data_IF_557646382014
#
_entry.id   IF_557646382014
#
_cell.length_a   1.000
_cell.length_b   1.000
_cell.length_c   1.000
_cell.angle_alpha   90.00
_cell.angle_beta   90.00
_cell.angle_gamma   90.00
#
_symmetry.space_group_name_H-M   'P 1'
#
loop_
_entity.id
_entity.type
_entity.pdbx_description
1 polymer ?
#
# COMPACT_ATOMS: atom_id res chain seq x y z
N UNK A 1 -20.04 -31.52 8.85
CA UNK A 1 -19.80 -31.14 7.08
C UNK A 1 -20.17 -32.42 6.17
N UNK A 2 -21.26 -32.45 5.68
CA UNK A 2 -22.00 -33.71 4.83
C UNK A 2 -21.58 -34.00 3.68
N UNK A 3 -20.62 -35.14 3.72
CA UNK A 3 -20.07 -35.22 2.09
C UNK A 3 -20.66 -37.05 2.07
N UNK A 4 -21.22 -37.50 1.05
CA UNK A 4 -21.89 -38.53 0.61
C UNK A 4 -20.87 -39.89 -0.13
N UNK A 5 -20.63 -40.78 0.35
CA UNK A 5 -19.39 -41.73 -0.03
C UNK A 5 -20.33 -42.41 -1.53
N UNK A 6 -19.47 -43.34 -1.69
CA UNK A 6 -19.63 -44.21 -2.88
C UNK A 6 -20.58 -45.09 -2.66
N UNK A 7 -21.60 -45.35 -1.26
CA UNK A 7 -22.22 -46.22 -0.81
C UNK A 7 -23.73 -44.82 -0.67
N UNK A 8 -23.33 -44.09 -1.23
CA UNK A 8 -24.88 -43.12 -1.33
C UNK A 8 -25.56 -43.68 -2.73
N UNK A 9 -26.97 -44.35 -2.15
CA UNK A 9 -27.46 -45.02 -3.48
C UNK A 9 -29.35 -43.86 -4.25
N UNK A 10 -28.51 -42.58 -3.27
CA UNK A 10 -29.53 -41.92 -3.90
C UNK A 10 -30.74 -41.17 -3.19
N UNK A 11 -31.48 -41.68 -2.06
CA UNK A 11 -32.46 -41.84 -1.96
C UNK A 11 -33.24 -40.38 -1.43
N UNK A 12 -32.16 -39.84 -0.72
CA UNK A 12 -33.00 -38.34 -0.91
C UNK A 12 -33.53 -38.14 0.66
N UNK A 13 -33.61 -39.19 1.49
CA UNK A 13 -34.33 -39.11 3.18
C UNK A 13 -33.27 -37.55 3.70
N UNK A 14 -32.12 -37.79 3.63
CA UNK A 14 -31.43 -36.61 3.67
C UNK A 14 -31.85 -34.93 3.68
N UNK A 15 -32.63 -34.97 2.21
CA UNK A 15 -32.58 -33.89 2.03
C UNK A 15 -33.73 -33.68 2.49
N UNK A 16 -34.54 -34.47 2.27
CA UNK A 16 -36.23 -34.10 3.10
C UNK A 16 -36.30 -33.57 4.25
N UNK A 17 -35.33 -33.94 5.13
CA UNK A 17 -34.96 -33.52 6.46
C UNK A 17 -34.18 -32.61 6.67
N UNK A 18 -33.49 -32.23 5.78
CA UNK A 18 -33.21 -30.97 5.97
C UNK A 18 -33.67 -29.50 6.32
N UNK A 19 -33.45 -29.11 7.67
CA UNK A 19 -34.28 -27.71 7.52
C UNK A 19 -33.35 -26.29 6.83
N UNK A 20 -32.72 -26.41 6.75
CA UNK A 20 -31.97 -25.07 6.00
C UNK A 20 -31.73 -25.54 4.22
N UNK A 21 -32.22 -26.61 4.13
CA UNK A 21 -32.51 -27.20 2.57
C UNK A 21 -31.01 -26.73 1.88
N UNK A 22 -30.09 -27.35 3.20
CA UNK A 22 -28.30 -27.16 2.26
C UNK A 22 -27.29 -28.59 2.00
N UNK A 23 -28.75 -29.54 1.65
CA UNK A 23 -28.14 -30.53 0.86
C UNK A 23 -29.33 -30.68 -0.43
N UNK A 24 -28.55 -31.12 -1.35
CA UNK A 24 -29.14 -31.83 -2.70
C UNK A 24 -28.23 -33.24 -3.53
N UNK A 25 -28.70 -33.41 -4.31
CA UNK A 25 -28.17 -34.23 -5.08
C UNK A 25 -27.43 -34.06 -6.35
N UNK A 26 -25.90 -34.48 -6.35
CA UNK A 26 -25.47 -34.31 -7.65
C UNK A 26 -24.77 -35.99 -7.83
N UNK A 27 -25.33 -36.00 -9.18
CA UNK A 27 -24.60 -37.16 -9.92
C UNK A 27 -25.38 -38.54 -9.01
N UNK A 28 -26.38 -38.30 -8.54
CA UNK A 28 -27.39 -39.75 -7.58
C UNK A 28 -26.38 -39.45 -6.33
N UNK A 29 -25.84 -38.84 -5.91
CA UNK A 29 -25.10 -38.75 -4.55
C UNK A 29 -25.61 -37.32 -3.98
N UNK A 30 -25.48 -37.72 -2.63
CA UNK A 30 -25.89 -36.42 -1.67
C UNK A 30 -25.07 -35.07 -1.42
N UNK A 31 -24.66 -34.57 -1.58
CA UNK A 31 -23.93 -33.28 -0.91
C UNK A 31 -24.94 -32.22 -0.57
N UNK A 32 -23.82 -31.70 0.50
CA UNK A 32 -24.26 -30.42 1.48
C UNK A 32 -22.97 -28.72 1.12
N UNK A 33 -23.52 -28.15 1.74
CA UNK A 33 -22.72 -26.74 2.06
C UNK A 33 -21.51 -27.56 3.22
N UNK A 34 -20.30 -26.98 2.61
CA UNK A 34 -18.59 -27.45 2.97
C UNK A 34 -18.72 -26.61 4.24
N UNK A 35 -20.00 -25.50 4.94
CA UNK A 35 -19.31 -24.66 5.57
C UNK A 35 -17.83 -23.97 6.45
N UNK A 36 -17.75 -23.47 4.78
CA UNK A 36 -16.31 -23.04 4.77
C UNK A 36 -16.43 -21.67 5.82
N UNK A 37 -17.50 -20.44 5.66
CA UNK A 37 -17.30 -19.65 6.76
C UNK A 37 -17.55 -18.49 5.30
N UNK A 38 -16.94 -18.73 4.12
CA UNK A 38 -17.30 -17.34 3.34
C UNK A 38 -18.41 -16.73 3.46
N UNK A 39 -19.53 -17.09 3.87
CA UNK A 39 -20.79 -16.43 3.33
C UNK A 39 -20.66 -15.62 4.81
N UNK A 40 -20.48 -16.00 6.16
CA UNK A 40 -20.28 -15.70 7.16
C UNK A 40 -19.82 -14.38 7.04
N UNK A 41 -18.42 -14.29 6.63
CA UNK A 41 -16.76 -13.21 6.77
C UNK A 41 -17.69 -12.23 5.37
N UNK A 42 -18.28 -12.43 4.92
CA UNK A 42 -18.97 -11.50 3.41
C UNK A 42 -19.96 -10.93 3.80
N UNK A 43 -20.97 -11.28 4.91
CA UNK A 43 -22.00 -10.83 5.07
C UNK A 43 -21.93 -9.33 5.56
N UNK A 44 -22.33 -8.42 4.21
CA UNK A 44 -22.63 -6.99 4.70
C UNK A 44 -23.48 -6.70 5.83
N UNK A 45 -24.45 -7.15 6.58
CA UNK A 45 -25.16 -6.75 7.84
C UNK A 45 -25.03 -7.45 8.99
N UNK A 46 -23.84 -8.15 8.61
CA UNK A 46 -23.70 -9.35 9.74
C UNK A 46 -24.45 -10.04 10.03
N UNK A 47 -26.00 -10.30 9.08
CA UNK A 47 -26.88 -11.38 9.35
C UNK A 47 -26.75 -12.92 9.79
N UNK A 48 -25.35 -13.20 9.11
CA UNK A 48 -24.98 -14.76 9.16
C UNK A 48 -23.85 -14.90 10.40
N UNK A 49 -24.23 -15.34 11.42
CA UNK A 49 -23.84 -15.79 12.60
C UNK A 49 -23.07 -18.06 12.65
N UNK A 50 -21.92 -17.91 13.66
CA UNK A 50 -21.70 -19.06 13.80
C UNK A 50 -21.90 -19.66 15.07
N UNK A 51 -22.61 -20.64 14.58
CA UNK A 51 -23.60 -21.54 16.28
C UNK A 51 -22.50 -22.36 16.95
N UNK A 52 -22.90 -22.60 18.04
CA UNK A 52 -22.00 -23.79 19.10
C UNK A 52 -21.50 -24.85 18.52
N UNK A 53 -22.10 -25.36 17.49
CA UNK A 53 -21.74 -26.57 16.91
C UNK A 53 -20.83 -26.21 15.45
N UNK A 54 -19.97 -25.08 15.44
CA UNK A 54 -19.78 -24.59 14.47
C UNK A 54 -20.24 -24.58 12.82
N UNK A 55 -21.79 -24.24 12.99
CA UNK A 55 -22.65 -24.01 11.94
C UNK A 55 -22.85 -23.12 11.80
N UNK A 56 -23.51 -22.35 10.16
CA UNK A 56 -23.47 -21.02 10.20
C UNK A 56 -25.24 -21.17 9.86
N UNK A 57 -25.70 -19.64 11.05
CA UNK A 57 -27.17 -19.55 10.76
C UNK A 57 -27.77 -18.08 10.59
N UNK A 58 -28.52 -18.04 9.66
CA UNK A 58 -28.93 -16.54 9.20
C UNK A 58 -30.26 -15.63 9.94
N UNK A 59 -29.28 -15.04 10.59
CA UNK A 59 -30.68 -13.89 11.27
C UNK A 59 -31.42 -13.24 10.87
N UNK A 60 -32.69 -13.76 10.10
CA UNK A 60 -33.53 -13.29 9.45
C UNK A 60 -34.39 -11.94 9.83
N UNK A 61 -34.09 -11.20 11.17
CA UNK A 61 -34.62 -9.87 11.36
C UNK A 61 -33.22 -9.10 10.65
N UNK A 62 -31.94 -9.39 10.48
CA UNK A 62 -30.80 -8.22 10.16
C UNK A 62 -30.65 -8.70 8.45
N UNK A 63 -31.49 -9.93 8.05
CA UNK A 63 -31.03 -10.27 6.82
C UNK A 63 -31.90 -9.40 5.58
N UNK A 64 -31.82 -8.69 4.68
CA UNK A 64 -32.15 -8.34 3.76
C UNK A 64 -32.60 -9.19 2.18
N UNK A 65 -31.64 -10.23 1.94
CA UNK A 65 -32.24 -11.12 1.13
C UNK A 65 -30.87 -10.50 0.06
N UNK A 66 -29.81 -9.92 0.14
CA UNK A 66 -29.14 -9.16 -0.79
C UNK A 66 -28.43 -9.72 -2.00
N UNK A 67 -28.02 -11.42 -1.18
CA UNK A 67 -27.68 -12.36 -2.32
C UNK A 67 -26.10 -12.29 -2.33
N UNK A 68 -25.38 -11.45 -1.14
CA UNK A 68 -23.62 -12.02 -1.20
C UNK A 68 -23.55 -13.25 -0.64
N UNK A 69 -24.63 -14.04 0.07
CA UNK A 69 -23.54 -15.11 0.37
C UNK A 69 -24.23 -16.25 -0.72
N UNK A 70 -25.26 -16.20 -1.39
CA UNK A 70 -25.57 -16.99 -2.49
C UNK A 70 -24.13 -16.72 -3.75
N UNK A 71 -23.56 -15.40 -3.50
CA UNK A 71 -22.71 -15.45 -4.71
C UNK A 71 -21.23 -15.52 -4.54
N UNK A 72 -21.02 -15.72 -3.15
CA UNK A 72 -19.64 -16.18 -2.81
C UNK A 72 -19.65 -17.21 -2.10
N UNK A 73 -20.73 -18.21 -2.79
CA UNK A 73 -20.65 -19.96 -2.22
C UNK A 73 -20.35 -20.54 -3.44
N UNK A 74 -18.63 -21.22 -2.88
CA UNK A 74 -18.04 -21.38 -3.56
C UNK A 74 -18.54 -22.69 -4.65
N UNK A 75 -19.19 -23.53 -3.70
CA UNK A 75 -20.18 -24.47 -4.27
C UNK A 75 -21.53 -24.38 -4.75
N UNK A 76 -21.70 -23.36 -4.77
CA UNK A 76 -23.19 -22.75 -5.22
C UNK A 76 -24.36 -23.67 -4.73
N UNK A 77 -24.09 -23.52 -3.45
CA UNK A 77 -25.35 -24.60 -2.38
C UNK A 77 -26.01 -23.46 -1.87
N UNK A 78 -26.17 -22.43 -2.03
CA UNK A 78 -26.94 -21.18 -0.95
C UNK A 78 -27.95 -20.60 -2.18
N UNK A 79 -28.68 -20.26 -1.90
CA UNK A 79 -30.55 -19.88 -2.35
C UNK A 79 -30.97 -19.15 -1.44
N UNK A 80 -31.73 -18.12 -2.55
CA UNK A 80 -32.65 -17.37 -1.61
C UNK A 80 -34.76 -17.78 -2.15
N UNK A 81 -35.15 -18.33 -1.88
CA UNK A 81 -36.28 -18.25 -2.25
C UNK A 81 -37.34 -17.57 -0.99
N UNK A 82 -38.35 -16.35 -1.87
CA UNK A 82 -39.39 -15.39 -1.07
C UNK A 82 -38.36 -14.48 -0.04
N UNK A 83 -37.21 -14.09 -0.30
CA UNK A 83 -36.61 -13.42 0.45
C UNK A 83 -35.65 -14.31 1.89
N UNK A 84 -36.13 -15.35 1.72
CA UNK A 84 -35.62 -16.31 2.86
C UNK A 84 -33.99 -16.88 2.34
N UNK A 85 -32.98 -16.75 2.84
CA UNK A 85 -31.73 -17.51 2.61
C UNK A 85 -31.76 -18.82 3.16
N UNK A 86 -31.34 -19.85 1.99
CA UNK A 86 -31.46 -21.14 2.29
C UNK A 86 -30.30 -21.63 1.62
N UNK A 87 -29.64 -23.43 1.85
CA UNK A 87 -28.72 -23.66 1.11
C UNK A 87 -27.37 -23.59 1.98
N UNK A 88 -27.13 -23.12 3.56
CA UNK A 88 -26.67 -23.53 4.70
C UNK A 88 -26.72 -23.96 5.66
N UNK A 89 -25.26 -24.98 5.54
CA UNK A 89 -25.66 -26.15 7.26
C UNK A 89 -25.38 -25.15 8.03
N UNK A 90 -26.33 -25.25 9.35
CA UNK A 90 -26.22 -24.89 10.64
C UNK A 90 -25.55 -25.83 11.41
N UNK A 91 -24.96 -27.65 11.20
CA UNK A 91 -24.75 -28.56 11.60
C UNK A 91 -25.43 -29.04 12.75
N UNK A 92 -26.76 -28.96 12.42
CA UNK A 92 -27.99 -29.43 13.64
C UNK A 92 -28.15 -30.89 13.31
N UNK A 93 -27.24 -31.50 13.06
CA UNK A 93 -27.09 -32.91 13.03
C UNK A 93 -28.44 -34.16 12.52
N UNK A 94 -29.49 -33.57 12.04
CA UNK A 94 -30.74 -33.90 11.67
C UNK A 94 -30.23 -34.71 10.61
N UNK A 95 -29.55 -34.68 9.51
CA UNK A 95 -29.37 -35.52 8.56
C UNK A 95 -28.30 -36.73 8.93
N UNK A 96 -28.50 -37.26 9.90
CA UNK A 96 -27.32 -38.27 10.71
C UNK A 96 -28.01 -39.38 10.40
N UNK A 97 -29.18 -38.94 11.49
CA UNK A 97 -30.09 -39.83 12.05
C UNK A 97 -31.52 -40.53 10.89
N UNK A 98 -30.68 -40.12 9.61
CA UNK A 98 -31.58 -41.05 8.47
C UNK A 98 -30.36 -41.18 7.11
N UNK A 99 -29.36 -40.71 7.31
CA UNK A 99 -28.56 -41.30 6.25
C UNK A 99 -26.95 -42.08 6.83
N UNK A 100 -27.27 -43.58 6.18
CA UNK A 100 -26.42 -44.30 6.95
C UNK A 100 -25.01 -44.40 6.03
N UNK A 101 -24.58 -43.48 4.69
CA UNK A 101 -23.79 -43.46 3.72
C UNK A 101 -23.16 -42.07 4.24
N UNK A 102 -23.69 -41.45 5.57
CA UNK A 102 -23.26 -40.31 5.65
C UNK A 102 -21.41 -40.41 6.25
N UNK A 103 -20.78 -38.87 5.68
CA UNK A 103 -18.99 -38.67 6.19
C UNK A 103 -18.99 -37.37 6.29
N UNK A 104 -19.06 -37.19 7.88
CA UNK A 104 -18.25 -35.67 8.36
C UNK A 104 -17.26 -35.43 7.48
N UNK A 105 -17.17 -34.23 6.15
CA UNK A 105 -16.14 -34.15 5.44
C UNK A 105 -15.36 -32.97 6.75
N UNK A 106 -15.46 -32.78 7.91
CA UNK A 106 -14.64 -31.87 8.29
C UNK A 106 -13.18 -32.88 9.40
N UNK A 107 -13.40 -33.97 9.24
CA UNK A 107 -12.10 -34.89 9.09
C UNK A 107 -11.41 -34.89 8.07
N UNK A 108 -11.66 -34.42 6.98
CA UNK A 108 -10.86 -34.54 5.51
C UNK A 108 -9.51 -33.24 5.79
N UNK A 109 -8.65 -33.72 5.11
CA UNK A 109 -7.85 -32.48 5.18
C UNK A 109 -8.02 -31.35 3.96
N UNK A 110 -7.71 -30.63 3.19
CA UNK A 110 -7.94 -29.64 2.53
C UNK A 110 -8.01 -30.11 1.37
N UNK A 111 -7.29 -30.72 0.88
CA UNK A 111 -6.76 -31.80 -0.32
C UNK A 111 -7.35 -32.58 -0.50
N UNK A 112 -7.90 -33.61 0.29
CA UNK A 112 -9.03 -34.86 0.34
C UNK A 112 -10.23 -34.23 -0.11
N UNK A 113 -10.61 -33.01 0.72
CA UNK A 113 -11.95 -32.58 0.40
C UNK A 113 -12.22 -31.60 -1.73
N UNK A 114 -10.87 -31.51 -1.58
CA UNK A 114 -10.97 -31.15 -3.14
C UNK A 114 -10.93 -31.96 -4.03
N UNK A 115 -10.23 -33.06 -3.78
CA UNK A 115 -10.21 -34.59 -4.79
C UNK A 115 -11.58 -34.94 -4.58
N UNK A 116 -12.23 -34.77 -3.43
CA UNK A 116 -13.32 -35.50 -3.17
C UNK A 116 -14.44 -34.64 -4.18
N UNK A 117 -14.57 -33.38 -3.99
CA UNK A 117 -15.13 -32.40 -4.92
C UNK A 117 -14.90 -32.90 -6.37
N UNK A 118 -13.71 -32.54 -6.75
CA UNK A 118 -13.26 -32.75 -8.11
C UNK A 118 -13.91 -34.60 -8.49
N UNK A 119 -13.94 -35.55 -8.01
CA UNK A 119 -14.63 -36.99 -8.18
C UNK A 119 -15.79 -36.95 -8.62
N UNK A 120 -16.57 -35.41 -7.69
CA UNK A 120 -18.17 -35.46 -7.99
C UNK A 120 -18.31 -34.95 -9.17
N UNK A 121 -17.67 -34.58 -10.17
CA UNK A 121 -17.47 -33.76 -11.20
C UNK A 121 -18.29 -32.29 -11.03
N UNK A 122 -18.06 -31.51 -9.72
CA UNK A 122 -18.79 -30.40 -9.46
C UNK A 122 -17.68 -29.40 -10.21
N UNK A 123 -18.31 -28.58 -10.76
CA UNK A 123 -17.35 -27.32 -11.17
C UNK A 123 -17.64 -26.65 -10.05
N UNK A 124 -16.03 -26.67 -9.50
CA UNK A 124 -15.49 -25.60 -8.84
C UNK A 124 -15.23 -24.37 -9.53
N UNK A 125 -15.94 -22.99 -9.30
CA UNK A 125 -15.17 -22.06 -10.33
C UNK A 125 -13.89 -22.18 -9.77
N UNK A 126 -13.31 -21.94 -10.68
CA UNK A 126 -11.15 -21.39 -10.65
C UNK A 126 -11.21 -20.51 -9.85
N UNK A 127 -9.94 -20.27 -8.97
CA UNK A 127 -10.07 -19.01 -8.10
C UNK A 127 -10.54 -17.42 -9.13
N UNK A 128 -10.30 -17.24 -10.96
CA UNK A 128 -11.05 -16.54 -11.26
C UNK A 128 -12.26 -16.24 -11.91
N UNK A 129 -13.12 -17.70 -11.83
CA UNK A 129 -14.40 -17.28 -11.63
C UNK A 129 -15.24 -16.97 -10.42
N UNK A 130 -14.63 -16.99 -8.58
CA UNK A 130 -15.37 -16.12 -8.17
C UNK A 130 -15.77 -14.86 -8.71
N UNK A 131 -17.35 -14.41 -8.69
CA UNK A 131 -17.52 -13.03 -9.16
C UNK A 131 -16.84 -12.07 -8.49
N UNK A 132 -15.72 -11.14 -8.65
CA UNK A 132 -15.52 -10.40 -7.70
C UNK A 132 -16.27 -8.90 -7.66
N UNK A 133 -17.73 -8.95 -6.60
CA UNK A 133 -18.51 -7.79 -6.82
C UNK A 133 -18.52 -7.57 -8.02
N UNK A 134 -19.15 -6.17 -8.47
CA UNK A 134 -18.52 -5.86 -9.53
C UNK A 134 -17.81 -4.29 -9.35
N UNK A 135 -16.66 -4.53 -9.26
CA UNK A 135 -16.34 -3.20 -8.89
C UNK A 135 -16.29 -2.09 -9.92
N UNK A 136 -17.40 -1.34 -10.12
CA UNK A 136 -17.65 -0.28 -10.56
C UNK A 136 -16.29 0.80 -10.97
N UNK A 137 -15.87 0.73 -9.90
CA UNK A 137 -13.94 1.20 -10.01
C UNK A 137 -13.49 0.80 -10.59
N UNK A 138 -12.95 1.04 -11.81
CA UNK A 138 -11.93 0.22 -12.94
C UNK A 138 -10.76 1.02 -12.61
N UNK A 139 -10.57 1.96 -12.06
CA UNK A 139 -9.74 2.52 -11.04
C UNK A 139 -9.54 3.64 -10.21
N UNK A 140 -8.66 3.47 -9.36
CA UNK A 140 -8.51 4.64 -8.36
C UNK A 140 -7.97 6.33 -8.63
N UNK A 141 -8.15 7.32 -8.19
CA UNK A 141 -7.75 8.41 -9.09
C UNK A 141 -7.31 9.31 -7.71
N UNK A 142 -6.18 10.48 -8.25
CA UNK A 142 -5.78 10.94 -7.39
C UNK A 142 -5.06 12.14 -8.00
N UNK A 143 -6.04 13.41 -7.22
CA UNK A 143 -5.30 14.54 -8.07
C UNK A 143 -4.31 15.35 -6.74
N UNK A 144 -3.22 15.81 -7.74
CA UNK A 144 -1.42 16.23 -7.07
C UNK A 144 -0.90 17.67 -8.25
N UNK A 145 -0.03 18.04 -7.27
CA UNK A 145 0.54 18.88 -8.10
C UNK A 145 2.05 17.74 -8.12
N UNK A 146 2.24 17.25 -9.60
CA UNK A 146 3.27 16.65 -9.97
C UNK A 146 4.47 16.79 -10.94
N UNK A 147 5.56 16.41 -11.33
CA UNK A 147 6.39 16.83 -11.40
C UNK A 147 6.59 15.99 -12.85
N UNK A 148 6.73 16.20 -14.14
CA UNK A 148 7.67 15.83 -15.41
C UNK A 148 9.15 16.04 -14.84
N UNK A 149 9.84 14.65 -14.72
CA UNK A 149 10.99 14.45 -13.91
C UNK A 149 11.97 14.83 -15.73
N UNK A 150 11.89 14.51 -16.59
CA UNK A 150 12.36 14.23 -18.43
C UNK A 150 12.41 16.37 -18.49
N UNK A 151 11.82 17.17 -17.88
CA UNK A 151 11.84 18.37 -17.94
C UNK A 151 12.46 19.02 -16.44
N UNK A 152 12.61 18.45 -15.60
CA UNK A 152 12.65 19.07 -14.27
C UNK A 152 14.50 19.67 -14.37
N UNK A 153 14.93 20.71 -14.10
CA UNK A 153 16.11 20.98 -13.60
C UNK A 153 16.57 21.39 -12.49
N UNK A 154 15.42 20.75 -11.15
CA UNK A 154 16.27 20.63 -10.12
C UNK A 154 16.98 22.00 -9.10
N UNK A 155 16.37 22.87 -9.81
CA UNK A 155 16.45 24.41 -9.24
C UNK A 155 15.86 24.64 -7.93
N UNK A 156 15.19 24.23 -7.37
CA UNK A 156 15.20 24.56 -5.67
C UNK A 156 14.15 25.05 -5.92
N UNK A 157 13.29 26.13 -7.00
CA UNK A 157 12.24 27.44 -6.91
C UNK A 157 10.74 26.83 -6.02
N UNK A 158 10.47 25.59 -6.66
CA UNK A 158 9.35 25.12 -5.83
C UNK A 158 9.15 24.81 -4.38
N UNK A 159 10.38 24.04 -4.23
CA UNK A 159 10.68 24.16 -2.61
C UNK A 159 10.73 25.56 -1.73
N UNK A 160 11.26 26.68 -2.24
CA UNK A 160 11.53 27.50 -1.45
C UNK A 160 10.23 27.98 -1.54
N UNK A 161 9.21 28.29 -2.28
CA UNK A 161 7.90 29.11 -2.66
C UNK A 161 7.02 28.11 -2.37
N UNK A 162 7.10 26.95 -1.60
CA UNK A 162 6.28 26.29 -0.90
C UNK A 162 5.86 26.73 0.44
N UNK A 163 4.56 27.75 0.92
CA UNK A 163 4.49 28.10 2.02
C UNK A 163 4.18 27.39 3.35
N UNK A 164 4.41 25.15 2.91
CA UNK A 164 4.55 24.71 4.04
C UNK A 164 5.01 23.14 3.66
N UNK A 165 6.45 23.89 3.36
CA UNK A 165 7.26 22.50 3.11
C UNK A 165 7.14 21.64 2.62
N UNK A 166 6.29 21.10 1.53
CA UNK A 166 5.83 20.37 1.27
C UNK A 166 6.35 19.53 -0.16
N UNK A 167 7.72 20.09 -0.50
CA UNK A 167 8.35 19.86 -1.62
C UNK A 167 10.10 19.90 -1.21
N UNK A 168 10.46 18.89 -1.52
CA UNK A 168 12.00 18.67 -1.18
C UNK A 168 12.86 18.57 -2.29
N UNK A 169 13.70 19.12 -2.58
CA UNK A 169 14.38 19.60 -3.94
C UNK A 169 16.31 19.38 -3.50
N UNK A 170 16.92 18.31 -3.55
CA UNK A 170 18.03 17.65 -3.43
C UNK A 170 19.15 18.04 -4.70
N UNK A 171 19.99 18.88 -4.28
CA UNK A 171 21.04 18.77 -5.24
C UNK A 171 22.28 17.92 -5.82
N UNK A 172 21.97 16.83 -6.19
CA UNK A 172 23.77 16.30 -6.84
C UNK A 172 24.56 16.93 -7.30
N UNK A 173 25.01 17.92 -6.42
CA UNK A 173 26.35 19.22 -7.06
C UNK A 173 26.80 19.94 -5.62
N UNK A 174 28.27 19.72 -6.13
CA UNK A 174 29.62 20.09 -5.03
C UNK A 174 28.43 21.74 -4.63
N UNK A 175 28.54 21.65 -3.29
CA UNK A 175 28.03 23.31 -2.59
C UNK A 175 29.22 24.18 -3.46
N UNK A 176 29.02 25.34 -3.44
CA UNK A 176 29.69 26.45 -4.50
C UNK A 176 29.43 26.99 -6.51
N UNK A 177 28.57 25.77 -6.57
CA UNK A 177 28.03 26.12 -8.16
C UNK A 177 26.90 25.91 -8.54
N UNK A 178 26.49 27.13 -9.36
CA UNK A 178 25.29 27.75 -9.55
C UNK A 178 24.10 26.87 -10.34
N UNK A 179 22.52 26.54 -9.70
CA UNK A 179 21.88 25.51 -10.21
C UNK A 179 21.22 26.49 -11.47
N UNK A 180 21.15 27.38 -11.70
CA UNK A 180 20.52 28.13 -12.68
C UNK A 180 18.89 28.94 -11.86
N UNK A 181 18.67 28.45 -10.54
CA UNK A 181 17.69 28.83 -9.77
C UNK A 181 16.87 30.05 -9.45
N UNK A 182 18.28 31.14 -10.36
CA UNK A 182 17.53 32.39 -10.31
C UNK A 182 16.68 33.71 -9.30
N UNK A 183 17.32 33.09 -8.32
CA UNK A 183 16.11 33.54 -6.86
C UNK A 183 17.56 34.67 -6.60
N UNK A 184 18.59 34.53 -7.07
CA UNK A 184 19.64 36.16 -7.24
C UNK A 184 19.63 37.05 -7.93
N UNK A 185 18.54 36.87 -9.11
CA UNK A 185 17.66 37.92 -9.79
C UNK A 185 16.73 38.27 -9.47
N UNK A 186 15.92 37.33 -8.69
CA UNK A 186 14.60 37.83 -8.14
C UNK A 186 14.48 38.54 -7.01
N UNK A 187 15.50 38.87 -6.00
CA UNK A 187 15.93 39.03 -5.16
C UNK A 187 16.95 40.81 -5.54
N UNK A 188 17.22 40.97 -6.70
CA UNK A 188 18.37 41.91 -7.10
C UNK A 188 17.37 43.47 -7.24
N UNK A 189 17.31 44.31 -6.39
CA UNK A 189 16.58 45.37 -6.67
C UNK A 189 16.61 46.02 -7.73
N UNK A 190 17.77 46.40 -8.20
CA UNK A 190 18.15 47.32 -9.46
C UNK A 190 18.23 46.06 -10.81
N UNK A 191 17.64 45.09 -10.78
CA UNK A 191 18.07 43.92 -11.93
C UNK A 191 19.32 43.86 -12.45
N UNK A 192 20.57 44.34 -11.87
CA UNK A 192 21.82 43.99 -12.17
C UNK A 192 22.07 42.66 -12.24
N UNK A 193 21.17 41.76 -11.85
CA UNK A 193 21.58 39.71 -11.81
C UNK A 193 20.49 39.55 -12.68
N UNK A 194 20.56 39.37 -14.19
CA UNK A 194 19.59 38.91 -15.04
C UNK A 194 19.18 37.25 -14.71
N UNK A 195 18.11 36.89 -15.38
CA UNK A 195 17.66 35.74 -15.67
C UNK A 195 18.54 34.61 -15.76
N UNK A 196 19.68 34.99 -16.59
CA UNK A 196 21.12 34.06 -16.58
C UNK A 196 22.20 34.24 -15.97
N UNK A 197 21.98 34.73 -14.48
CA UNK A 197 23.25 35.09 -13.55
C UNK A 197 24.13 35.85 -14.28
N UNK A 198 24.05 36.45 -14.98
CA UNK A 198 25.14 37.37 -15.50
C UNK A 198 24.64 38.87 -14.73
N UNK A 199 26.06 38.98 -14.12
CA UNK A 199 26.02 40.29 -13.44
C UNK A 199 26.13 41.51 -14.31
N UNK A 200 25.76 42.69 -14.68
CA UNK A 200 26.06 43.93 -15.31
C UNK A 200 26.46 44.85 -13.97
N UNK A 201 28.09 44.58 -14.26
CA UNK A 201 29.17 44.87 -13.00
C UNK A 201 28.82 46.98 -13.25
N UNK A 202 28.34 47.24 -14.24
CA UNK A 202 28.34 48.96 -14.11
C UNK A 202 26.99 49.47 -13.33
N UNK A 203 26.63 48.90 -13.50
CA UNK A 203 24.68 49.43 -12.42
C UNK A 203 24.95 48.49 -10.90
N UNK A 204 25.34 47.27 -10.89
CA UNK A 204 25.54 46.56 -9.90
C UNK A 204 26.49 47.63 -8.48
N UNK A 205 25.12 47.56 -7.18
CA UNK A 205 25.60 48.53 -5.85
C UNK A 205 25.87 47.68 -5.13
N UNK A 206 26.72 46.33 -5.43
CA UNK A 206 27.03 45.15 -4.00
C UNK A 206 26.30 44.99 -2.98
N UNK A 207 24.73 45.55 -3.01
CA UNK A 207 24.28 44.77 -1.79
C UNK A 207 24.56 43.56 -0.85
N UNK A 208 24.43 42.68 -2.10
CA UNK A 208 25.11 41.34 -1.77
C UNK A 208 23.49 40.12 -1.38
N UNK A 209 22.43 41.18 -1.80
CA UNK A 209 21.34 39.97 -1.65
C UNK A 209 21.27 38.79 -2.51
N UNK A 210 21.85 39.19 -3.72
CA UNK A 210 21.88 37.87 -4.23
C UNK A 210 22.85 36.67 -3.51
N UNK A 211 24.01 36.70 -2.94
CA UNK A 211 25.18 36.19 -2.10
C UNK A 211 24.00 35.32 -0.92
N UNK A 212 24.02 36.31 -0.19
CA UNK A 212 22.60 35.74 0.97
C UNK A 212 21.75 34.91 0.49
N UNK A 213 20.72 35.06 -0.87
CA UNK A 213 19.75 34.13 -1.15
C UNK A 213 19.95 33.19 -2.15
N UNK A 214 21.58 32.61 -2.22
CA UNK A 214 21.94 31.34 -3.19
C UNK A 214 21.76 30.70 -1.92
N UNK A 215 21.17 29.55 -2.72
CA UNK A 215 20.82 28.46 -1.72
C UNK A 215 21.60 27.24 -1.77
N UNK A 216 23.20 27.60 -3.03
CA UNK A 216 23.94 26.64 -3.00
C UNK A 216 25.92 27.53 -3.24
N UNK A 217 25.15 28.48 -2.48
CA UNK A 217 26.40 29.63 -1.93
C UNK A 217 27.54 29.68 -2.94
N UNK A 218 26.93 29.75 -4.70
CA UNK A 218 27.56 29.86 -5.55
C UNK A 218 28.12 31.24 -6.29
N UNK A 219 28.19 32.03 -5.52
CA UNK A 219 28.12 33.60 -5.71
C UNK A 219 29.44 34.09 -5.01
N UNK A 220 30.23 34.49 -4.83
CA UNK A 220 31.40 34.96 -3.98
C UNK A 220 31.88 36.40 -5.07
N UNK A 221 32.84 37.73 -4.02
CA UNK A 221 32.87 38.57 -4.58
C UNK A 221 34.65 38.40 -4.38
N UNK A 222 35.17 39.39 -5.29
CA UNK A 222 36.66 38.95 -5.88
C UNK A 222 36.76 40.58 -6.76
N UNK A 223 38.09 41.19 -6.56
CA UNK A 223 38.10 42.82 -6.79
C UNK A 223 36.91 43.53 -6.45
N UNK A 224 35.70 43.85 -5.91
CA UNK A 224 34.35 44.33 -6.10
C UNK A 224 33.41 44.44 -7.03
N UNK A 225 33.92 42.97 -7.22
CA UNK A 225 32.70 42.31 -8.39
C UNK A 225 32.46 41.08 -8.03
N UNK A 226 31.11 40.55 -8.16
CA UNK A 226 30.57 39.57 -8.00
C UNK A 226 30.92 38.39 -9.19
N UNK A 227 30.82 37.10 -8.78
CA UNK A 227 31.66 35.95 -9.46
C UNK A 227 30.34 35.23 -9.29
N UNK A 228 29.85 34.91 -10.56
CA UNK A 228 29.15 33.71 -10.48
C UNK A 228 29.83 32.10 -10.85
N UNK A 229 29.63 31.01 -9.97
CA UNK A 229 30.51 30.03 -10.56
C UNK A 229 29.96 29.20 -10.90
N UNK A 230 29.72 29.04 -12.33
CA UNK A 230 29.25 28.54 -13.70
C UNK A 230 29.84 27.35 -13.65
N UNK A 231 29.26 25.56 -13.92
CA UNK A 231 30.01 24.63 -14.69
C UNK A 231 28.68 24.37 -15.34
N UNK A 232 29.19 23.79 -16.87
CA UNK A 232 28.40 23.36 -18.10
C UNK A 232 28.68 22.15 -17.76
N UNK A 233 27.50 21.69 -17.18
CA UNK A 233 27.05 20.14 -16.17
C UNK A 233 25.43 20.72 -16.38
N UNK A 234 24.40 19.22 -16.96
CA UNK A 234 23.09 19.40 -16.07
C UNK A 234 23.14 19.22 -15.20
N UNK A 235 22.48 19.98 -14.18
CA UNK A 235 22.22 19.45 -12.68
C UNK A 235 21.30 17.83 -12.46
N UNK A 236 22.05 16.98 -11.64
CA UNK A 236 21.08 16.07 -11.29
C UNK A 236 20.84 16.10 -10.18
N UNK A 237 19.83 15.38 -9.51
CA UNK A 237 19.18 15.69 -8.30
C UNK A 237 18.16 14.69 -8.05
N UNK A 238 17.17 15.10 -6.83
CA UNK A 238 15.89 14.21 -6.29
C UNK A 238 15.21 15.49 -6.11
N UNK A 239 13.70 14.99 -6.36
CA UNK A 239 12.47 16.04 -6.26
C UNK A 239 11.35 15.17 -5.57
N UNK A 240 11.55 15.45 -3.87
CA UNK A 240 10.07 14.68 -3.60
C UNK A 240 9.25 15.66 -2.95
N UNK A 241 7.76 15.32 -3.18
CA UNK A 241 6.59 16.58 -2.59
C UNK A 241 6.00 15.08 -2.36
N UNK A 242 4.87 16.16 -1.08
CA UNK A 242 3.99 15.48 -0.78
C UNK A 242 3.01 15.17 -2.16
N UNK A 243 2.25 13.91 -1.69
CA UNK A 243 1.94 13.22 -2.69
C UNK A 243 0.27 13.56 -2.94
N UNK A 244 -0.68 14.43 -2.11
CA UNK A 244 -1.87 14.66 -1.61
C UNK A 244 -2.52 13.33 -1.58
N UNK A 245 -2.17 11.94 -0.97
CA UNK A 245 -2.95 10.95 -0.60
C UNK A 245 -4.04 11.51 0.39
N UNK A 246 -4.04 11.96 1.62
CA UNK A 246 -4.40 12.33 2.56
C UNK A 246 -4.29 10.82 4.07
N UNK A 247 -3.41 10.57 3.48
CA UNK A 247 -3.06 9.27 4.76
C UNK A 247 -2.69 10.39 5.97
N UNK A 248 -1.92 10.72 6.00
CA UNK A 248 -1.66 11.56 7.30
C UNK A 248 -3.33 12.17 7.66
N UNK A 249 -3.87 12.73 7.08
CA UNK A 249 -4.90 13.25 7.62
C UNK A 249 -5.61 12.30 8.37
N UNK A 250 -5.72 11.04 7.95
CA UNK A 250 -6.70 10.32 7.94
C UNK A 250 -6.20 9.04 9.82
N UNK A 251 -4.68 9.33 9.34
CA UNK A 251 -3.94 8.92 11.09
C UNK A 251 -3.47 9.87 12.40
N UNK A 252 -4.52 11.10 11.55
CA UNK A 252 -4.36 12.39 12.71
C UNK A 252 -5.46 12.38 13.72
N UNK A 253 -5.81 11.45 14.80
CA UNK A 253 -6.51 11.66 15.89
C UNK A 253 -7.25 12.63 16.25
N UNK A 254 -6.60 13.43 16.50
CA UNK A 254 -6.93 15.24 16.90
C UNK A 254 -7.47 16.03 16.19
N UNK A 255 -7.26 15.87 14.72
CA UNK A 255 -8.01 16.52 13.96
C UNK A 255 -7.12 17.73 14.02
N UNK A 256 -5.73 17.86 14.08
CA UNK A 256 -5.08 18.94 13.68
C UNK A 256 -4.56 18.99 11.90
N UNK A 257 -4.60 17.87 11.23
CA UNK A 257 -4.32 18.10 10.28
C UNK A 257 -5.70 16.81 9.81
N UNK A 258 -6.81 18.02 8.42
CA UNK A 258 -8.01 17.63 8.08
C UNK A 258 -7.82 17.44 6.74
N UNK A 259 -8.67 16.81 5.92
CA UNK A 259 -9.10 16.96 3.96
C UNK A 259 -10.60 17.51 3.75
N UNK A 260 -10.64 18.68 3.86
CA UNK A 260 -11.47 19.16 3.51
C UNK A 260 -11.52 19.79 1.72
N UNK A 261 -12.75 19.14 1.48
CA UNK A 261 -13.06 19.45 -0.18
C UNK A 261 -11.81 18.82 -1.02
N UNK A 262 -11.09 17.71 -0.90
CA UNK A 262 -9.81 17.61 -1.27
C UNK A 262 -8.40 18.07 -0.73
N UNK A 263 -8.70 18.97 0.18
CA UNK A 263 -7.27 19.62 0.57
C UNK A 263 -7.07 19.55 1.66
N UNK A 264 -5.76 19.50 2.19
CA UNK A 264 -4.87 19.46 3.21
C UNK A 264 -5.47 20.39 4.11
N UNK A 265 -5.53 20.71 5.35
CA UNK A 265 -5.77 21.89 6.57
C UNK A 265 -5.27 21.54 7.66
N UNK A 266 -4.32 22.52 7.82
CA UNK A 266 -3.83 22.34 9.38
C UNK A 266 -4.34 22.90 10.14
N UNK A 267 -4.43 22.79 11.85
CA UNK A 267 -4.97 23.68 12.81
C UNK A 267 -3.84 23.53 13.56
N UNK A 268 -2.86 24.36 14.11
CA UNK A 268 -1.87 23.87 15.05
C UNK A 268 -2.75 24.20 16.41
N UNK A 269 -3.48 24.70 16.84
CA UNK A 269 -4.36 24.88 18.05
C UNK A 269 -4.95 23.46 18.34
N UNK A 270 -5.07 22.37 17.46
CA UNK A 270 -5.31 21.30 18.24
C UNK A 270 -3.89 20.16 18.00
N UNK A 271 -2.74 20.86 17.20
CA UNK A 271 -1.74 20.22 17.36
C UNK A 271 -0.83 19.85 18.89
N UNK A 272 -1.83 19.29 19.99
CA UNK A 272 -0.52 19.32 21.35
C UNK A 272 -0.44 17.88 21.27
N UNK A 273 0.60 17.52 22.41
CA UNK A 273 1.34 16.19 22.46
C UNK A 273 1.93 15.32 21.45
N UNK A 274 2.40 16.03 20.38
CA UNK A 274 3.30 15.71 19.44
C UNK A 274 2.15 14.08 18.83
N UNK A 275 0.88 14.43 18.78
CA UNK A 275 0.01 13.75 17.67
C UNK A 275 0.23 13.40 16.47
N UNK A 276 0.57 14.25 15.57
CA UNK A 276 1.22 14.12 14.64
C UNK A 276 2.08 13.02 14.40
N UNK A 277 3.08 12.43 15.02
CA UNK A 277 4.25 11.60 15.20
C UNK A 277 3.86 10.11 14.24
N UNK A 278 2.92 9.71 14.49
CA UNK A 278 1.57 8.76 13.38
C UNK A 278 1.52 8.87 12.26
N UNK A 279 1.59 10.43 11.83
CA UNK A 279 1.22 10.61 10.60
C UNK A 279 2.82 10.63 9.64
N UNK A 280 3.48 11.77 10.53
CA UNK A 280 5.24 11.33 9.91
C UNK A 280 5.62 9.88 9.69
N UNK A 281 5.52 9.25 10.82
CA UNK A 281 6.34 7.57 10.63
C UNK A 281 5.48 7.21 9.39
N UNK A 282 4.52 7.10 9.09
CA UNK A 282 3.73 6.80 7.69
C UNK A 282 3.25 7.97 6.50
N UNK A 283 3.95 8.63 6.60
CA UNK A 283 4.17 9.54 5.12
C UNK A 283 4.57 8.55 4.33
N UNK A 284 4.08 8.26 3.08
CA UNK A 284 4.61 7.15 2.08
C UNK A 284 6.08 7.61 1.14
N UNK A 285 6.04 9.37 0.96
CA UNK A 285 7.35 10.07 1.15
C UNK A 285 7.79 10.98 1.78
N UNK A 286 8.02 11.07 3.03
CA UNK A 286 8.71 11.13 3.85
C UNK A 286 8.87 12.75 3.61
N UNK A 287 7.38 13.08 3.77
CA UNK A 287 7.79 14.99 3.40
C UNK A 287 7.08 15.24 4.45
N UNK A 288 6.33 14.74 5.57
CA UNK A 288 5.66 15.52 6.31
C UNK A 288 6.75 15.07 7.66
N UNK A 289 7.02 16.20 8.25
CA UNK A 289 8.48 16.40 9.16
C UNK A 289 7.54 17.44 10.32
N UNK A 290 8.39 17.50 11.24
CA UNK A 290 8.36 18.85 12.18
C UNK A 290 8.79 20.29 12.20
N UNK A 291 8.13 21.40 11.83
CA UNK A 291 9.01 22.52 11.67
C UNK A 291 9.72 22.95 12.33
N UNK A 292 10.81 23.20 11.97
CA UNK A 292 11.76 23.85 13.19
C UNK A 292 11.53 25.25 13.59
N UNK A 293 11.02 26.18 12.58
CA UNK A 293 11.40 27.49 13.31
C UNK A 293 9.31 28.27 13.65
N UNK A 294 8.31 26.92 12.70
CA UNK A 294 7.14 27.14 14.11
C UNK A 294 6.86 26.05 15.34
N UNK A 295 6.25 26.83 16.25
CA UNK A 295 6.08 26.29 17.59
C UNK A 295 4.83 26.63 17.98
N UNK A 296 3.66 25.68 18.52
CA UNK A 296 2.33 25.63 19.66
C UNK A 296 2.83 25.85 20.65
N UNK A 297 2.17 26.83 21.62
CA UNK A 297 2.58 27.00 22.84
C UNK A 297 1.23 26.54 23.51
N UNK A 298 1.53 25.83 24.32
CA UNK A 298 0.01 25.11 25.21
C UNK A 298 0.46 25.71 26.23
N UNK A 299 -0.84 26.36 26.65
CA UNK A 299 -1.43 27.79 27.66
C UNK A 299 -1.38 26.62 29.09
N UNK A 300 -2.25 25.58 28.72
CA UNK A 300 -1.98 24.65 30.22
C UNK A 300 -0.91 24.00 30.91
N UNK A 301 -0.22 23.38 29.92
CA UNK A 301 0.81 23.12 30.65
C UNK A 301 2.40 23.81 30.59
N UNK A 302 2.42 24.75 30.02
CA UNK A 302 3.59 26.32 29.59
C UNK A 302 5.02 25.08 29.04
N UNK A 303 4.15 24.24 27.35
CA UNK A 303 4.98 23.55 27.11
C UNK A 303 5.25 23.75 25.38
N UNK A 304 6.05 24.15 24.76
CA UNK A 304 5.86 23.94 23.43
C UNK A 304 6.28 23.26 21.97
N UNK A 305 5.37 22.67 21.50
CA UNK A 305 5.31 21.67 20.49
C UNK A 305 5.36 22.17 19.19
N UNK A 306 6.66 21.63 18.00
CA UNK A 306 6.86 22.20 17.03
C UNK A 306 5.55 21.30 16.50
N UNK A 307 4.93 22.51 15.14
CA UNK A 307 4.09 22.28 14.28
C UNK A 307 4.15 21.58 13.18
N UNK A 308 3.62 21.12 12.86
CA UNK A 308 3.50 20.13 11.75
C UNK A 308 3.88 21.09 10.17
N UNK A 309 4.76 20.77 9.28
CA UNK A 309 5.10 21.05 8.25
C UNK A 309 5.08 20.27 6.91
N UNK A 310 5.01 20.81 5.71
CA UNK A 310 5.44 18.99 4.66
C UNK A 310 4.28 18.50 4.26
N UNK A 311 3.19 19.23 4.07
CA UNK A 311 2.01 18.90 3.32
C UNK A 311 1.21 19.81 2.36
N UNK A 312 1.05 19.55 1.20
CA UNK A 312 0.35 20.31 0.31
C UNK A 312 -0.83 20.66 0.48
N UNK A 313 -1.34 22.03 0.50
CA UNK A 313 -2.57 22.82 0.52
C UNK A 313 -2.90 23.09 -0.27
N UNK A 314 -2.67 22.49 -1.74
CA UNK A 314 -3.17 23.01 -3.22
C UNK A 314 -3.48 24.51 -3.60
N UNK A 315 -1.90 25.22 -3.23
CA UNK A 315 -2.02 26.60 -3.52
C UNK A 315 -1.43 26.78 -5.25
N UNK A 316 -0.77 25.77 -5.42
CA UNK A 316 -0.14 26.18 -7.38
C UNK A 316 1.16 26.94 -7.42
N UNK A 317 1.24 27.62 -6.25
CA UNK A 317 2.34 28.26 -6.34
C UNK A 317 3.99 27.39 -6.97
N UNK A 318 3.96 26.43 -6.86
CA UNK A 318 5.04 25.53 -7.30
C UNK A 318 5.01 25.61 -8.95
N UNK A 319 3.40 25.75 -9.00
CA UNK A 319 3.39 25.57 -10.76
C UNK A 319 3.91 27.22 -11.37
N UNK A 320 3.42 28.20 -11.07
CA UNK A 320 3.68 29.61 -11.33
C UNK A 320 4.94 29.81 -11.02
N UNK A 321 5.68 29.15 -10.10
CA UNK A 321 7.56 29.41 -10.32
C UNK A 321 8.17 28.57 -11.04
N UNK A 322 7.48 27.34 -11.54
CA UNK A 322 8.26 26.62 -12.74
C UNK A 322 8.34 27.09 -13.88
N UNK A 323 8.37 28.23 -14.19
CA UNK A 323 8.01 29.07 -15.26
C UNK A 323 9.06 28.93 -16.31
N UNK A 324 9.87 28.34 -16.17
CA UNK A 324 10.92 28.14 -17.07
C UNK A 324 11.18 26.45 -17.35
N UNK A 325 11.70 25.50 -17.21
CA UNK A 325 11.24 24.24 -17.40
C UNK A 325 9.72 23.67 -17.87
N UNK A 326 8.97 24.53 -17.25
CA UNK A 326 7.73 24.12 -17.22
C UNK A 326 6.67 22.50 -16.53
N UNK A 327 8.32 21.71 -15.85
CA UNK A 327 7.97 20.53 -15.30
C UNK A 327 6.75 20.34 -14.10
N UNK A 328 6.57 21.18 -13.30
CA UNK A 328 5.45 20.91 -12.73
C UNK A 328 4.06 21.61 -13.03
N UNK A 329 3.10 20.66 -12.71
CA UNK A 329 1.77 20.88 -13.36
C UNK A 329 0.43 20.34 -12.05
N UNK A 330 0.17 20.77 -12.33
CA UNK A 330 -1.46 20.22 -11.99
C UNK A 330 -1.51 18.73 -12.80
N UNK A 331 -1.65 17.26 -11.79
CA UNK A 331 -1.76 15.97 -12.47
C UNK A 331 -3.06 15.23 -12.00
N UNK A 332 -3.46 14.39 -12.55
CA UNK A 332 -4.12 13.28 -11.88
C UNK A 332 -3.59 11.80 -11.99
N UNK A 333 -2.98 11.17 -11.21
CA UNK A 333 -2.56 9.86 -11.14
C UNK A 333 -3.84 9.08 -11.28
N UNK A 334 -3.51 7.57 -11.87
CA UNK A 334 -4.49 6.99 -11.85
C UNK A 334 -3.71 5.22 -11.62
N UNK A 335 -4.73 4.25 -11.09
CA UNK A 335 -3.98 3.09 -10.91
C UNK A 335 -5.27 1.94 -10.99
N UNK A 336 -4.86 0.81 -11.99
CA UNK A 336 -6.05 0.11 -12.05
C UNK A 336 -5.84 -0.96 -11.20
N UNK A 337 -4.87 -1.11 -10.16
CA UNK A 337 -4.44 -2.19 -9.64
C UNK A 337 -3.39 -3.17 -10.71
N UNK A 338 -3.03 -3.26 -11.43
CA UNK A 338 -1.96 -3.57 -12.71
C UNK A 338 -0.56 -3.78 -11.40
N UNK A 339 -0.04 -4.80 -11.70
CA UNK A 339 1.32 -5.21 -10.95
C UNK A 339 2.15 -5.92 -12.02
N UNK A 340 3.31 -5.62 -12.51
CA UNK A 340 4.33 -5.86 -13.55
C UNK A 340 4.28 -7.58 -12.88
N UNK A 341 4.87 -8.43 -13.91
CA UNK A 341 5.50 -9.71 -13.48
C UNK A 341 6.39 -9.84 -12.94
N UNK A 342 7.30 -8.69 -12.73
CA UNK A 342 8.59 -8.60 -12.09
C UNK A 342 8.29 -8.97 -10.25
N UNK A 343 7.15 -9.10 -10.49
CA UNK A 343 6.77 -9.67 -9.02
C UNK A 343 6.52 -10.91 -7.83
N UNK A 344 8.28 -10.47 -6.91
CA UNK A 344 8.49 -11.54 -6.38
C UNK A 344 7.73 -12.06 -5.18
N UNK A 345 6.46 -11.92 -5.01
CA UNK A 345 5.82 -11.77 -3.87
C UNK A 345 6.33 -12.13 -2.49
N UNK A 346 6.68 -10.87 -2.21
CA UNK A 346 7.38 -10.53 -1.06
C UNK A 346 7.01 -10.09 0.10
N UNK A 347 5.56 -10.15 -0.36
CA UNK A 347 4.21 -9.61 0.38
C UNK A 347 4.95 -8.28 1.29
N UNK A 348 5.68 -7.54 1.09
CA UNK A 348 5.86 -6.25 1.51
C UNK A 348 4.96 -5.37 1.63
N UNK A 349 4.13 -5.26 0.35
CA UNK A 349 3.23 -4.43 -0.30
C UNK A 349 1.92 -4.54 0.93
N UNK A 350 1.76 -5.64 0.85
CA UNK A 350 0.50 -6.19 1.91
C UNK A 350 0.89 -5.45 3.41
N UNK A 351 2.05 -5.71 3.93
CA UNK A 351 2.57 -5.58 5.14
C UNK A 351 2.67 -3.65 5.90
N UNK A 352 2.86 -3.20 4.73
CA UNK A 352 2.94 -1.35 4.72
C UNK A 352 1.14 -0.82 4.22
N UNK A 353 0.19 -1.72 3.97
CA UNK A 353 -0.78 -1.05 3.49
C UNK A 353 -1.41 -0.60 4.54
N UNK A 354 -1.80 0.61 4.92
CA UNK A 354 -2.76 0.96 6.07
C UNK A 354 -4.31 0.80 6.07
N UNK A 355 -4.07 1.05 4.43
CA UNK A 355 -6.14 0.79 4.33
C UNK A 355 -6.53 -1.08 4.33
N UNK A 356 -5.40 -1.86 4.11
CA UNK A 356 -5.26 -3.69 4.11
C UNK A 356 -6.31 -3.29 2.71
N UNK A 357 -5.86 -3.02 1.77
CA UNK A 357 -6.10 -3.26 0.43
C UNK A 357 -5.51 -4.20 -0.54
N UNK A 358 -4.29 -4.95 -0.08
CA UNK A 358 -3.79 -5.51 -0.65
C UNK A 358 -3.58 -7.38 0.12
N UNK A 359 -4.08 -7.97 -0.82
CA UNK A 359 -3.89 -9.48 -0.67
C UNK A 359 -2.59 -10.19 -1.21
N UNK A 360 -1.82 -10.82 -0.62
CA UNK A 360 -0.70 -11.77 -1.31
C UNK A 360 -1.40 -12.82 -1.70
N UNK A 361 -0.72 -12.90 -3.36
CA UNK A 361 -1.49 -14.39 -4.04
C UNK A 361 0.07 -15.01 -4.47
N UNK A 362 -0.14 -16.50 -4.96
CA UNK A 362 1.18 -16.76 -5.57
C UNK A 362 1.30 -15.90 -6.90
N UNK A 363 2.71 -15.61 -7.06
CA UNK A 363 3.06 -15.14 -7.79
C UNK A 363 2.90 -13.59 -8.31
N UNK A 364 2.16 -13.35 -7.54
CA UNK A 364 1.43 -12.01 -7.43
C UNK A 364 0.68 -11.53 -6.40
N UNK A 365 0.21 -9.94 -6.33
CA UNK A 365 -0.75 -9.24 -5.13
C UNK A 365 -1.91 -9.55 -6.09
N UNK A 366 -3.36 -9.20 -5.11
CA UNK A 366 -4.52 -8.67 -5.38
C UNK A 366 -4.89 -7.51 -4.61
N UNK A 367 -5.53 -6.42 -5.33
CA UNK A 367 -5.84 -4.83 -5.21
C UNK A 367 -7.26 -4.76 -4.93
N UNK A 368 -7.84 -4.18 -3.46
CA UNK A 368 -9.31 -3.81 -3.54
C UNK A 368 -9.09 -2.72 -3.70
N UNK A 369 -9.56 -2.07 -4.65
CA UNK A 369 -9.83 -0.73 -5.24
C UNK A 369 -10.54 0.18 -4.67
N UNK A 370 -11.70 -0.07 -4.10
CA UNK A 370 -12.77 0.00 -3.22
C UNK A 370 -11.74 0.36 -1.91
N UNK A 371 -10.66 -0.22 -1.05
CA UNK A 371 -9.79 0.70 -0.52
C UNK A 371 -8.76 1.63 -0.77
N UNK A 372 -8.12 0.73 -1.58
CA UNK A 372 -7.50 1.84 -2.43
C UNK A 372 -7.04 3.65 -2.04
N UNK A 373 -6.82 4.27 -1.25
CA UNK A 373 -6.14 5.76 -1.43
C UNK A 373 -5.03 6.10 -2.18
N UNK A 374 -4.61 5.28 -2.52
CA UNK A 374 -3.87 5.52 -3.99
C UNK A 374 -2.67 6.21 -3.45
N UNK A 375 -2.49 5.59 -2.24
CA UNK A 375 -0.99 6.16 -1.62
C UNK A 375 0.29 6.13 -2.00
N UNK A 376 0.09 5.39 -2.67
CA UNK A 376 2.04 4.50 -3.68
C UNK A 376 2.64 4.15 -2.43
N UNK A 377 2.52 3.94 -0.99
CA UNK A 377 3.15 3.28 0.01
C UNK A 377 4.02 2.13 -0.11
N UNK A 378 2.86 1.24 -0.58
CA UNK A 378 3.15 -0.29 -1.77
C UNK A 378 4.39 -0.31 -2.44
N UNK A 379 3.59 0.73 -3.50
CA UNK A 379 5.16 0.96 -4.79
C UNK A 379 6.25 1.38 -4.05
N UNK A 380 6.29 2.57 -3.30
CA UNK A 380 7.48 2.84 -2.52
C UNK A 380 8.41 2.14 -1.59
N UNK A 381 7.69 0.90 -1.23
CA UNK A 381 8.24 -0.60 -0.93
C UNK A 381 8.49 -1.43 -1.32
N UNK A 382 8.46 -1.33 -2.85
CA UNK A 382 8.48 -2.32 -3.42
C UNK A 382 9.75 -2.88 -4.03
N UNK A 383 10.50 -3.86 -4.02
CA UNK A 383 12.09 -3.62 -3.77
C UNK A 383 12.17 -3.74 -5.26
N UNK A 384 11.45 -4.35 -6.51
CA UNK A 384 11.77 -4.67 -7.80
C UNK A 384 10.59 -3.81 -8.63
N UNK A 385 10.19 -2.52 -7.96
CA UNK A 385 9.33 -1.84 -8.88
C UNK A 385 8.26 -2.31 -9.41
N UNK A 386 7.56 -3.49 -8.92
CA UNK A 386 6.51 -3.92 -9.75
C UNK A 386 5.35 -3.21 -9.81
N UNK A 387 5.04 -2.21 -8.80
CA UNK A 387 3.74 -1.15 -8.87
C UNK A 387 4.12 -0.31 -9.19
N UNK A 388 3.49 0.62 -9.83
CA UNK A 388 4.10 2.08 -10.34
C UNK A 388 4.05 2.86 -9.39
N UNK A 389 4.81 4.03 -9.27
CA UNK A 389 4.69 5.25 -8.64
C UNK A 389 4.86 6.66 -9.27
N UNK A 390 4.54 7.62 -8.83
CA UNK A 390 4.75 9.25 -9.37
C UNK A 390 5.88 9.74 -8.88
N UNK A 391 6.53 9.57 -7.60
CA UNK A 391 7.21 9.90 -6.89
C UNK A 391 8.93 9.27 -7.21
N UNK A 392 9.96 10.52 -7.13
CA UNK A 392 11.61 9.80 -6.96
C UNK A 392 11.54 9.38 -5.65
N UNK A 393 11.04 9.35 -4.53
CA UNK A 393 11.18 8.57 -3.31
C UNK A 393 10.73 7.17 -3.16
N UNK A 394 11.91 6.59 -2.59
CA UNK A 394 11.65 4.66 -2.48
C UNK A 394 12.16 4.93 -1.15
N UNK A 395 11.86 3.56 -0.84
CA UNK A 395 12.17 3.44 0.89
C UNK A 395 13.42 1.30 -0.19
N UNK A 396 14.02 1.71 0.87
CA UNK A 396 15.35 0.98 0.42
C UNK A 396 15.69 -0.07 2.01
N UNK A 397 15.93 -1.52 1.42
CA UNK A 397 16.18 -2.42 2.73
C UNK A 397 17.71 -2.13 3.34
N UNK A 398 18.01 -1.92 4.38
CA UNK A 398 19.09 -1.68 5.44
C UNK A 398 19.54 -2.98 5.59
N UNK A 399 18.72 -3.80 5.55
CA UNK A 399 19.17 -5.18 6.34
C UNK A 399 17.98 -6.21 7.24
N UNK A 400 18.69 -6.88 7.88
CA UNK A 400 17.76 -7.72 8.29
C UNK A 400 18.20 -8.56 9.13
N UNK A 401 16.83 -9.83 9.66
CA UNK A 401 18.03 -11.24 10.05
C UNK A 401 16.94 -12.30 9.45
N UNK A 402 17.81 -13.32 8.56
CA UNK A 402 16.96 -14.30 8.16
C UNK A 402 17.43 -15.73 8.88
N UNK A 403 16.92 -16.42 9.08
CA UNK A 403 16.95 -17.53 9.81
C UNK A 403 16.40 -18.68 9.05
N UNK A 404 16.31 -19.97 9.10
CA UNK A 404 15.90 -21.24 8.83
C UNK A 404 15.91 -22.06 10.03
N UNK A 405 14.60 -22.08 11.09
CA UNK A 405 14.86 -23.04 11.73
C UNK A 405 14.69 -24.45 11.40
N UNK A 406 15.54 -25.57 11.32
CA UNK A 406 15.74 -26.55 10.76
C UNK A 406 14.66 -27.54 11.37
N UNK A 407 14.13 -27.56 12.79
CA UNK A 407 13.21 -28.54 13.28
C UNK A 407 11.82 -28.45 12.65
N UNK A 408 11.75 -26.74 12.09
CA UNK A 408 10.40 -26.70 11.72
C UNK A 408 10.47 -27.06 10.23
N UNK A 409 11.67 -27.12 9.18
CA UNK A 409 11.89 -26.95 7.73
C UNK A 409 11.56 -28.76 7.97
N UNK A 410 10.34 -28.98 6.41
CA UNK A 410 10.26 -29.66 5.81
C UNK A 410 10.85 -30.29 4.54
N UNK A 411 12.20 -29.64 4.28
CA UNK A 411 13.22 -29.99 3.37
C UNK A 411 12.55 -30.18 2.08
N UNK A 412 11.28 -29.29 1.62
CA UNK A 412 10.68 -29.26 0.42
C UNK A 412 11.69 -28.16 -0.79
N UNK A 413 12.75 -27.51 -0.52
CA UNK A 413 13.46 -26.81 -1.48
C UNK A 413 12.70 -25.43 -2.41
N UNK A 414 11.33 -25.33 -1.66
CA UNK A 414 10.42 -24.14 -2.16
C UNK A 414 11.64 -22.36 -2.41
N UNK A 415 11.66 -22.34 -0.74
CA UNK A 415 13.06 -21.11 -0.34
C UNK A 415 13.90 -20.99 -1.25
N UNK A 416 14.32 -21.81 -1.49
CA UNK A 416 15.89 -21.68 -2.58
C UNK A 416 14.75 -21.53 -4.10
N UNK A 417 14.17 -22.37 -4.49
CA UNK A 417 13.25 -21.64 -5.79
C UNK A 417 12.96 -20.51 -6.05
N UNK A 418 12.37 -19.82 -5.17
CA UNK A 418 11.46 -18.72 -4.95
C UNK A 418 12.31 -17.54 -4.93
N UNK A 419 13.73 -17.59 -4.07
CA UNK A 419 15.22 -16.68 -4.07
C UNK A 419 15.20 -15.82 -5.13
N UNK A 420 15.21 -14.93 -5.46
CA UNK A 420 15.87 -13.97 -6.77
C UNK A 420 17.17 -13.55 -6.04
N UNK A 421 17.54 -13.87 -5.75
CA UNK A 421 19.22 -13.42 -5.55
C UNK A 421 20.20 -14.83 -4.93
N UNK A 422 19.33 -16.10 -5.43
CA UNK A 422 20.33 -16.77 -4.93
C UNK A 422 20.97 -17.14 -3.56
N UNK A 423 20.09 -16.56 -2.69
CA UNK A 423 20.82 -16.28 -0.63
C UNK A 423 20.14 -17.57 -0.40
N UNK A 424 20.03 -18.69 -0.54
CA UNK A 424 19.75 -19.81 0.53
C UNK A 424 20.47 -20.93 -0.57
N UNK A 425 21.24 -21.52 0.00
CA UNK A 425 22.26 -23.21 -0.17
C UNK A 425 21.75 -23.84 0.36
N UNK A 426 21.76 -25.54 -0.43
CA UNK A 426 21.63 -26.64 0.21
C UNK A 426 22.67 -27.42 0.76
N UNK A 427 22.93 -27.62 1.80
CA UNK A 427 24.33 -28.09 2.74
C UNK A 427 23.76 -29.17 3.64
N UNK A 428 24.31 -30.40 3.34
CA UNK A 428 24.13 -31.46 3.66
C UNK A 428 22.71 -31.96 4.04
N UNK A 429 22.17 -31.53 3.40
CA UNK A 429 20.31 -31.81 3.08
C UNK A 429 19.71 -30.61 3.83
N UNK A 430 20.36 -29.49 4.53
CA UNK A 430 19.68 -28.53 5.21
C UNK A 430 19.81 -26.94 4.20
N UNK A 431 18.83 -26.26 4.46
CA UNK A 431 18.43 -25.06 3.36
C UNK A 431 19.17 -24.06 4.35
N UNK A 432 20.50 -23.49 3.95
CA UNK A 432 20.96 -22.24 4.85
C UNK A 432 20.91 -20.94 4.10
N UNK A 433 20.58 -19.67 4.67
CA UNK A 433 20.60 -18.67 4.37
C UNK A 433 22.16 -17.90 4.02
N UNK A 434 22.43 -17.22 2.96
CA UNK A 434 23.89 -16.77 2.88
C UNK A 434 23.65 -15.26 3.04
N UNK A 435 24.29 -14.57 4.30
CA UNK A 435 23.82 -13.16 4.38
C UNK A 435 24.82 -12.45 3.81
N UNK A 436 25.16 -13.01 2.84
CA UNK A 436 26.20 -11.75 1.95
C UNK A 436 25.40 -11.59 0.77
N UNK A 437 23.95 -12.59 0.25
CA UNK A 437 23.52 -11.93 -0.82
C UNK A 437 21.74 -12.25 -0.21
N UNK A 438 21.54 -12.05 1.04
CA UNK A 438 20.42 -12.24 1.51
C UNK A 438 20.23 -10.50 1.23
N UNK A 439 19.29 -10.38 0.06
CA UNK A 439 18.80 -8.80 0.52
C UNK A 439 17.42 -8.95 1.16
N UNK A 440 16.99 -9.66 2.51
CA UNK A 440 15.79 -9.34 2.95
C UNK A 440 14.53 -9.19 2.49
N UNK A 441 14.19 -9.20 1.33
CA UNK A 441 13.01 -9.47 1.14
C UNK A 441 11.60 -10.02 1.20
N UNK A 442 11.80 -11.42 1.83
CA UNK A 442 10.82 -12.03 2.62
C UNK A 442 10.02 -12.82 1.55
N UNK A 443 10.36 -13.27 0.47
CA UNK A 443 9.93 -13.88 -0.62
C UNK A 443 10.20 -15.50 0.48
N UNK A 444 11.45 -16.11 0.55
CA UNK A 444 11.56 -17.00 0.95
C UNK A 444 10.27 -17.45 2.60
N UNK A 445 10.16 -16.59 3.05
CA UNK A 445 9.12 -16.52 4.32
C UNK A 445 8.09 -16.75 3.76
N UNK A 446 7.55 -15.96 2.81
CA UNK A 446 5.80 -15.76 2.81
C UNK A 446 5.56 -17.57 1.98
N UNK A 447 6.21 -18.03 0.98
CA UNK A 447 6.56 -19.16 0.59
C UNK A 447 6.66 -20.37 1.12
N UNK A 448 6.77 -20.03 2.62
CA UNK A 448 7.23 -21.31 3.28
C UNK A 448 6.22 -21.87 4.08
N UNK A 449 5.93 -23.24 3.57
CA UNK A 449 4.53 -23.87 4.03
C UNK A 449 4.60 -24.20 5.54
N UNK A 450 5.66 -24.77 6.18
CA UNK A 450 5.73 -25.04 7.45
C UNK A 450 6.34 -23.68 8.50
N UNK A 451 5.92 -22.67 7.68
CA UNK A 451 6.43 -21.08 8.81
C UNK A 451 8.14 -21.45 9.51
N UNK A 452 9.05 -22.01 9.21
CA UNK A 452 10.10 -21.90 9.81
C UNK A 452 11.61 -20.92 9.28
N UNK A 453 11.23 -19.92 8.83
CA UNK A 453 11.41 -18.97 8.95
C UNK A 453 11.92 -17.73 10.32
N UNK A 454 12.58 -17.29 10.95
CA UNK A 454 12.71 -16.54 11.68
C UNK A 454 13.11 -15.09 10.59
N UNK A 455 12.57 -13.94 10.79
CA UNK A 455 12.62 -12.98 9.74
C UNK A 455 12.04 -11.67 10.03
N UNK A 456 12.80 -10.75 10.39
CA UNK A 456 13.41 -9.49 10.65
C UNK A 456 13.81 -8.54 9.09
N UNK A 457 13.22 -7.77 9.10
CA UNK A 457 13.84 -6.67 7.67
C UNK A 457 13.46 -5.28 8.41
N UNK A 458 14.32 -4.30 8.13
CA UNK A 458 14.54 -2.88 8.07
C UNK A 458 14.46 -1.86 6.85
N UNK A 459 14.47 -0.90 7.00
CA UNK A 459 14.47 0.09 5.65
C UNK A 459 15.17 1.39 6.28
N UNK A 460 15.78 1.99 5.56
CA UNK A 460 16.21 3.35 5.31
C UNK A 460 15.66 3.66 4.04
N UNK A 461 15.76 5.39 4.10
CA UNK A 461 15.52 6.26 2.78
C UNK A 461 16.39 6.25 1.75
N UNK A 462 15.90 6.16 0.58
CA UNK A 462 17.31 5.81 -0.52
C UNK A 462 17.50 7.03 -0.80
N UNK A 463 17.36 8.29 -0.15
CA UNK A 463 17.75 9.87 -0.24
C UNK A 463 18.16 10.06 1.07
N UNK A 464 19.70 10.52 1.04
CA UNK A 464 20.03 10.42 2.40
C UNK A 464 19.48 12.31 2.94
N UNK A 465 19.46 12.60 3.59
CA UNK A 465 18.22 14.09 4.04
C UNK A 465 17.79 14.63 3.97
N UNK A 466 16.39 13.69 3.14
CA UNK A 466 14.85 14.11 3.83
C UNK A 466 14.50 13.54 4.99
#
# INVERSE_FOLDING_TARGET
MFLSTNACEGKGECIKQCPTKAIRLINGKAFSCLTCGICFKNCPNDAIFQNIYGGYVVDRAKCNGCGMCMYNCPTNNIHIDDGVVYGICSRCGVCSEVCPSRVDGAEFTREKQINFIESMNILLPSYDDIPKKSNKIKEVTRAYFGTDFDKCIFCGRCSEHCPVNAIDVVLDRDEGICSECRICSDVCPNGSMNKNQIVNKSTCTLCLNCMKACPNNAISVDDFELIVNKINQKPNGYLVSCLNCGLCADLCENGSLVKVDGRLRYDPTKDVDSTHDTAIDHCPVTSLHEDEEMFVYDEFDETEFPALAGFCVSCGKCVQVCDVAKARSYMVASWDGTVSEDCISCGICCEVCQEDAITLNRGTISVDLEKCILCENCAVHCPVNAIPKTTMYKAKIDGGFNFIEQKLCMHCGLCHKVCPYEAIDEIDGNYVVNEEKCEYCGACKNSCPANAFLFERNFKDSIEGI
#
